data_IF_534120381510
#
_entry.id   IF_534120381510
#
_cell.length_a   1.000
_cell.length_b   1.000
_cell.length_c   1.000
_cell.angle_alpha   90.00
_cell.angle_beta   90.00
_cell.angle_gamma   90.00
#
_symmetry.space_group_name_H-M   'P 1'
#
loop_
_entity.id
_entity.type
_entity.pdbx_description
1 polymer ?
#
# COMPACT_ATOMS: atom_id res chain seq x y z
N UNK A 1 21.84 -6.99 3.31
CA UNK A 1 20.94 -8.51 2.76
C UNK A 1 19.58 -7.23 2.79
N UNK A 2 18.98 -7.34 1.60
CA UNK A 2 18.17 -6.51 0.74
C UNK A 2 16.02 -6.89 1.06
N UNK A 3 15.73 -5.84 1.28
CA UNK A 3 14.58 -5.99 2.66
C UNK A 3 13.40 -5.60 1.69
N UNK A 4 12.52 -6.54 0.98
CA UNK A 4 11.46 -6.28 -0.16
C UNK A 4 9.84 -5.41 0.41
N UNK A 5 9.99 -4.62 0.22
CA UNK A 5 8.52 -4.29 0.71
C UNK A 5 7.78 -3.98 -0.49
N UNK A 6 6.29 -3.98 -0.19
CA UNK A 6 5.36 -3.76 -0.61
C UNK A 6 4.71 -2.40 -1.14
N UNK A 7 4.93 -1.47 -2.05
CA UNK A 7 4.39 -0.22 -2.65
C UNK A 7 3.09 -0.57 -2.99
N UNK A 8 1.86 -0.07 -2.81
CA UNK A 8 1.03 0.10 -3.48
C UNK A 8 0.21 1.44 -3.72
N UNK A 9 0.60 1.72 -5.05
CA UNK A 9 -0.15 3.24 -5.32
C UNK A 9 -1.59 3.23 -5.99
N UNK A 10 -2.11 4.80 -5.59
CA UNK A 10 -3.54 4.92 -6.01
C UNK A 10 -3.44 6.09 -7.03
N UNK A 11 -4.65 6.48 -7.54
CA UNK A 11 -5.19 7.16 -8.64
C UNK A 11 -5.72 8.67 -7.51
N UNK A 12 -6.30 8.14 -6.38
CA UNK A 12 -7.30 8.76 -5.84
C UNK A 12 -6.37 8.99 -4.37
N UNK A 13 -6.21 10.39 -3.88
CA UNK A 13 -6.31 10.19 -1.52
C UNK A 13 -7.59 9.66 -1.31
N UNK A 14 -8.71 9.34 -2.02
CA UNK A 14 -9.52 9.14 -1.32
C UNK A 14 -9.82 7.60 -0.86
N UNK A 15 -8.96 6.88 -1.64
CA UNK A 15 -8.47 5.19 -1.97
C UNK A 15 -7.56 5.12 -0.96
N UNK A 16 -6.24 6.32 -1.01
CA UNK A 16 -4.91 5.95 0.17
C UNK A 16 -5.53 5.99 1.29
N UNK A 17 -6.71 7.08 1.52
CA UNK A 17 -7.28 7.21 3.32
C UNK A 17 -8.20 6.40 3.52
N UNK A 18 -9.06 5.15 2.69
CA UNK A 18 -10.15 3.98 2.60
C UNK A 18 -8.65 2.72 3.12
N UNK A 19 -7.13 2.81 2.45
CA UNK A 19 -6.77 1.49 2.83
C UNK A 19 -5.96 1.89 4.34
N UNK A 20 -5.51 3.01 4.73
CA UNK A 20 -5.12 3.66 5.73
C UNK A 20 -6.28 3.18 7.21
N UNK A 21 -7.52 3.40 6.98
CA UNK A 21 -8.17 3.23 8.05
C UNK A 21 -8.32 1.50 7.77
N UNK A 22 -8.14 0.83 6.47
CA UNK A 22 -8.60 -0.78 6.44
C UNK A 22 -7.46 -1.14 7.45
N UNK A 23 -6.08 -0.68 6.95
CA UNK A 23 -4.58 -1.21 7.35
C UNK A 23 -4.51 -1.30 8.73
N UNK A 24 -4.96 0.16 9.12
CA UNK A 24 -5.62 0.73 10.96
C UNK A 24 -6.22 -0.33 11.83
N UNK A 25 -7.23 -0.85 10.87
CA UNK A 25 -8.03 -1.83 11.75
C UNK A 25 -7.66 -3.47 11.52
N UNK A 26 -7.13 -3.32 10.25
CA UNK A 26 -6.67 -4.98 10.61
C UNK A 26 -5.05 -5.59 11.41
N UNK A 27 -4.64 -4.12 11.94
CA UNK A 27 -3.07 -4.24 12.55
C UNK A 27 -1.62 -4.46 11.68
N UNK A 28 -2.20 -4.07 10.45
CA UNK A 28 -1.22 -4.92 9.62
C UNK A 28 0.21 -3.52 9.30
N UNK A 29 1.34 -3.55 9.91
CA UNK A 29 2.58 -2.71 9.77
C UNK A 29 2.67 -2.11 8.11
N UNK A 30 1.58 -1.10 8.14
CA UNK A 30 1.87 -0.44 6.78
C UNK A 30 1.80 1.17 7.01
N UNK A 31 2.71 1.79 5.90
CA UNK A 31 2.44 3.25 6.63
C UNK A 31 2.51 3.79 5.31
N UNK A 32 1.37 4.85 5.12
CA UNK A 32 1.07 6.19 4.10
C UNK A 32 2.64 6.81 3.59
N UNK A 33 3.29 6.47 2.82
CA UNK A 33 4.26 7.24 2.47
C UNK A 33 4.13 8.66 1.54
N UNK A 34 4.53 9.19 1.12
CA UNK A 34 4.76 10.00 0.23
C UNK A 34 5.01 9.33 -1.32
N UNK A 35 4.48 9.62 -2.62
CA UNK A 35 5.25 8.48 -3.62
C UNK A 35 6.29 8.76 -3.77
N UNK A 36 7.25 8.14 -3.79
CA UNK A 36 9.03 7.84 -4.50
C UNK A 36 9.20 8.63 -5.78
N UNK A 37 10.09 9.48 -6.17
CA UNK A 37 10.17 9.58 -7.47
C UNK A 37 10.75 8.98 -8.80
N UNK A 38 11.11 7.03 -7.97
CA UNK A 38 11.11 6.42 -9.14
C UNK A 38 9.56 5.70 -8.77
N UNK A 39 8.35 5.73 -8.10
CA UNK A 39 7.12 5.89 -9.02
C UNK A 39 6.46 6.21 -9.57
N UNK A 40 5.98 6.42 -9.98
CA UNK A 40 4.88 7.28 -10.72
C UNK A 40 3.29 6.98 -11.02
N UNK A 41 2.38 7.37 -9.82
CA UNK A 41 1.32 7.27 -9.51
C UNK A 41 0.77 8.85 -9.52
N UNK A 42 -0.73 8.43 -9.62
CA UNK A 42 -1.73 9.63 -10.47
C UNK A 42 -2.07 11.22 -8.58
N UNK A 43 -2.03 10.00 -7.97
CA UNK A 43 -1.73 10.93 -6.60
C UNK A 43 -0.46 11.55 -5.72
N UNK A 44 0.56 11.05 -5.66
CA UNK A 44 1.55 11.23 -4.92
C UNK A 44 1.43 10.62 -3.77
N UNK A 45 0.80 9.47 -3.26
CA UNK A 45 1.15 9.03 -2.16
C UNK A 45 0.99 7.59 -2.60
N UNK A 46 1.76 6.91 -1.54
CA UNK A 46 1.40 5.04 -1.80
C UNK A 46 1.90 5.08 -0.70
N UNK A 47 1.33 3.35 -0.39
CA UNK A 47 0.93 2.68 1.02
C UNK A 47 2.61 1.76 0.70
N UNK A 48 3.16 1.66 2.29
CA UNK A 48 4.27 0.93 2.01
C UNK A 48 4.29 0.00 3.12
N UNK A 49 4.48 -0.83 2.35
CA UNK A 49 3.96 -2.44 3.86
C UNK A 49 5.37 -3.22 3.42
N UNK A 50 5.47 -4.23 4.23
CA UNK A 50 6.72 -5.33 4.44
C UNK A 50 6.08 -6.56 3.14
N UNK A 51 6.87 -7.07 2.98
CA UNK A 51 6.49 -7.94 2.01
C UNK A 51 5.69 -9.40 2.63
N UNK A 52 6.31 -9.60 3.82
CA UNK A 52 5.79 -10.74 5.14
C UNK A 52 4.23 -10.85 5.10
N UNK A 53 3.72 -9.38 5.37
CA UNK A 53 2.47 -9.28 5.56
C UNK A 53 1.28 -8.93 3.84
N UNK A 54 2.14 -9.26 2.79
CA UNK A 54 1.40 -9.42 1.95
C UNK A 54 0.13 -9.95 1.47
N UNK A 55 0.26 -11.39 2.03
CA UNK A 55 -1.20 -12.31 2.09
C UNK A 55 -2.45 -11.19 3.04
N UNK A 56 -1.89 -11.05 4.15
CA UNK A 56 -2.84 -10.37 4.94
C UNK A 56 -3.32 -9.37 4.33
N UNK A 57 -2.45 -8.09 4.11
CA UNK A 57 -3.18 -7.48 2.97
C UNK A 57 -4.02 -7.16 1.95
N UNK A 58 -3.86 -8.42 0.63
CA UNK A 58 -4.78 -9.33 -0.46
C UNK A 58 -5.95 -9.18 0.37
N UNK A 59 -5.66 -10.29 1.71
CA UNK A 59 -7.24 -10.32 2.01
C UNK A 59 -8.21 -9.64 2.62
N UNK A 60 -7.47 -8.35 2.94
CA UNK A 60 -8.09 -7.13 3.45
C UNK A 60 -8.73 -6.46 2.56
N UNK A 61 -7.94 -5.97 1.40
CA UNK A 61 -7.96 -5.22 -0.04
C UNK A 61 -9.43 -6.19 -0.47
N UNK A 62 -9.10 -7.20 -0.80
CA UNK A 62 -10.70 -8.18 -1.04
C UNK A 62 -11.85 -7.86 -0.33
N UNK A 63 -11.57 -8.08 1.28
CA UNK A 63 -12.62 -8.01 2.24
C UNK A 63 -13.44 -6.52 2.34
N UNK A 64 -12.24 -5.74 2.08
CA UNK A 64 -12.98 -4.48 2.53
C UNK A 64 -13.12 -3.35 0.90
N UNK A 65 -12.77 -4.37 0.15
CA UNK A 65 -13.36 -3.81 -1.70
C UNK A 65 -12.50 -2.17 -1.64
N UNK A 66 -10.99 -2.62 -1.55
CA UNK A 66 -10.35 -1.56 -1.61
C UNK A 66 -9.68 -0.97 -2.80
N UNK A 67 -10.33 -0.25 -3.66
CA UNK A 67 -9.56 0.18 -4.71
C UNK A 67 -8.31 1.09 -4.56
N UNK A 68 -7.16 0.36 -5.52
CA UNK A 68 -5.72 0.52 -5.12
C UNK A 68 -5.37 0.74 -7.16
N UNK A 69 -4.24 1.26 -7.55
CA UNK A 69 -4.01 1.29 -8.90
C UNK A 69 -3.08 0.18 -9.06
N UNK A 70 -1.94 0.34 -8.62
CA UNK A 70 -1.10 -1.51 -8.93
C UNK A 70 -0.41 -1.38 -7.69
N UNK A 71 0.13 -2.78 -7.43
CA UNK A 71 0.80 -3.32 -6.28
C UNK A 71 2.27 -3.80 -6.63
N UNK A 72 3.24 -2.65 -6.00
CA UNK A 72 4.89 -2.80 -6.75
C UNK A 72 5.46 -3.81 -5.68
N UNK A 73 6.62 -4.02 -6.17
CA UNK A 73 7.71 -4.88 -5.06
C UNK A 73 8.61 -3.84 -5.20
N UNK A 74 9.38 -3.43 -4.08
CA UNK A 74 10.13 -1.86 -4.25
C UNK A 74 11.02 -2.26 -3.00
N UNK A 75 12.60 -2.53 -3.52
CA UNK A 75 13.57 -2.94 -2.27
C UNK A 75 14.45 -1.35 -2.12
N UNK A 76 14.59 -1.65 -0.50
CA UNK A 76 15.60 -0.40 -0.24
C UNK A 76 16.67 -0.74 -0.45
#
# INVERSE_FOLDING_TARGET
MSEKVVIVTFESVTDAMAMEEAVKEAGLNGELIPLPDELSAGCGYAWKHELTERGPLEALMKEKALDHDKILEWER
#
